data_IF_730086053657
#
_entry.id   IF_730086053657
#
_cell.length_a   1.000
_cell.length_b   1.000
_cell.length_c   1.000
_cell.angle_alpha   90.00
_cell.angle_beta   90.00
_cell.angle_gamma   90.00
#
_symmetry.space_group_name_H-M   'P 1'
#
loop_
_entity.id
_entity.type
_entity.pdbx_description
1 polymer ?
#
# COMPACT_ATOMS: atom_id res chain seq x y z
N UNK A 1 -12.10 -16.65 -20.14
CA UNK A 1 -13.34 -16.13 -20.15
C UNK A 1 -13.02 -14.45 -19.98
N UNK A 2 -12.81 -13.20 -20.80
CA UNK A 2 -12.38 -11.80 -20.30
C UNK A 2 -14.00 -11.78 -20.02
N UNK A 3 -13.85 -10.37 -19.42
CA UNK A 3 -14.64 -9.54 -18.69
C UNK A 3 -14.26 -8.07 -19.36
N UNK A 4 -15.26 -7.65 -19.54
CA UNK A 4 -14.77 -6.05 -20.05
C UNK A 4 -13.96 -5.16 -18.97
N UNK A 5 -13.78 -5.37 -18.33
CA UNK A 5 -12.67 -4.65 -16.74
C UNK A 5 -11.72 -5.31 -17.26
N UNK A 6 -10.98 -3.76 -17.58
CA UNK A 6 -9.55 -4.11 -18.10
C UNK A 6 -8.50 -3.41 -17.01
N UNK A 7 -8.86 -2.80 -15.44
CA UNK A 7 -8.13 -2.49 -15.15
C UNK A 7 -8.70 -1.89 -13.52
N UNK A 8 -8.15 -1.26 -12.77
CA UNK A 8 -8.71 -1.12 -11.38
C UNK A 8 -7.75 0.62 -11.16
N UNK A 9 -8.44 1.68 -10.31
CA UNK A 9 -8.10 2.58 -10.34
C UNK A 9 -8.38 2.84 -8.77
N UNK A 10 -7.55 3.62 -7.45
CA UNK A 10 -7.59 3.17 -6.30
C UNK A 10 -7.43 4.90 -6.16
N UNK A 11 -8.36 5.18 -5.27
CA UNK A 11 -7.71 6.48 -4.86
C UNK A 11 -7.22 6.67 -3.12
N UNK A 12 -6.87 7.34 -2.68
CA UNK A 12 -6.19 7.81 -1.49
C UNK A 12 -6.65 9.09 -1.00
N UNK A 13 -7.35 9.68 -0.18
CA UNK A 13 -8.43 10.77 0.23
C UNK A 13 -7.12 11.38 1.55
N UNK A 14 -6.54 12.61 1.47
CA UNK A 14 -5.79 12.95 2.23
C UNK A 14 -5.64 14.67 1.88
N UNK A 15 -5.58 15.47 3.48
CA UNK A 15 -5.67 16.79 3.36
C UNK A 15 -4.10 17.57 3.05
N UNK A 16 -2.71 16.70 2.72
CA UNK A 16 -1.48 16.53 2.35
C UNK A 16 -1.79 15.79 1.15
N UNK A 17 -2.42 15.58 0.01
CA UNK A 17 -1.87 15.39 -1.57
C UNK A 17 -0.69 15.27 -2.06
N UNK A 18 -0.06 16.66 -1.81
CA UNK A 18 1.44 16.66 -2.23
C UNK A 18 2.42 16.15 -1.69
N UNK A 19 2.24 16.05 -0.50
CA UNK A 19 3.30 15.22 0.65
C UNK A 19 3.05 14.05 0.79
N UNK A 20 1.92 13.14 0.24
CA UNK A 20 2.40 11.97 -0.09
C UNK A 20 1.96 11.32 -1.41
N UNK A 21 2.22 12.31 -2.37
CA UNK A 21 2.34 12.01 -4.12
C UNK A 21 3.89 11.98 -3.83
N UNK A 22 4.85 12.94 -3.09
CA UNK A 22 6.34 13.20 -2.71
C UNK A 22 6.76 11.27 -2.25
N UNK A 23 5.72 10.94 -1.59
CA UNK A 23 6.48 9.65 -0.59
C UNK A 23 6.17 8.52 -1.65
N UNK A 24 5.28 8.61 -2.56
CA UNK A 24 4.77 7.41 -3.77
C UNK A 24 6.24 7.75 -4.70
N UNK A 25 6.58 9.02 -5.14
CA UNK A 25 7.11 8.82 -5.75
C UNK A 25 8.86 8.75 -5.65
N UNK A 26 8.84 9.45 -4.60
CA UNK A 26 10.51 9.74 -4.22
C UNK A 26 11.01 8.60 -3.29
N UNK A 27 9.69 7.91 -2.35
CA UNK A 27 10.38 7.36 -1.17
C UNK A 27 10.16 5.49 -1.77
N UNK A 28 8.94 5.27 -2.20
CA UNK A 28 8.71 3.95 -2.79
C UNK A 28 8.83 3.92 -4.08
N UNK A 29 9.21 4.88 -4.65
CA UNK A 29 9.98 5.08 -6.16
C UNK A 29 8.64 4.61 -7.52
N UNK A 30 7.70 4.72 -7.00
CA UNK A 30 6.72 4.01 -8.13
C UNK A 30 6.53 4.79 -9.57
N UNK A 31 6.37 4.49 -10.66
CA UNK A 31 6.47 5.28 -11.84
C UNK A 31 4.81 5.84 -11.92
N UNK A 32 5.31 6.87 -12.42
CA UNK A 32 3.47 7.70 -12.46
C UNK A 32 3.54 8.45 -13.81
N UNK A 33 2.41 9.22 -13.99
CA UNK A 33 2.41 10.09 -15.59
C UNK A 33 1.42 11.12 -14.64
N UNK A 34 1.84 12.12 -15.57
CA UNK A 34 1.22 13.59 -14.92
C UNK A 34 -0.01 13.96 -15.73
N UNK A 35 -1.19 13.92 -15.04
CA UNK A 35 -2.41 14.09 -16.20
C UNK A 35 -2.42 15.50 -16.42
N UNK A 36 -2.57 16.33 -15.02
CA UNK A 36 -2.43 17.69 -15.43
C UNK A 36 -1.34 18.29 -14.36
N UNK A 37 -1.38 19.45 -14.13
CA UNK A 37 0.12 19.59 -13.19
C UNK A 37 -0.37 19.70 -11.81
N UNK A 38 0.41 19.20 -11.53
CA UNK A 38 0.33 18.74 -10.12
C UNK A 38 -0.05 16.90 -9.88
N UNK A 39 -1.08 17.12 -10.50
CA UNK A 39 -1.30 15.15 -10.18
C UNK A 39 -1.05 14.30 -11.04
N UNK A 40 -0.62 13.67 -10.08
CA UNK A 40 0.44 12.38 -10.70
C UNK A 40 -0.50 10.93 -10.78
N UNK A 41 -1.03 10.07 -10.90
CA UNK A 41 -1.32 9.12 -11.31
C UNK A 41 -0.53 7.76 -11.33
N UNK A 42 -0.34 7.09 -10.30
CA UNK A 42 1.43 6.52 -10.09
C UNK A 42 1.04 4.65 -10.48
N UNK A 43 1.94 3.86 -10.79
CA UNK A 43 1.36 2.75 -11.89
C UNK A 43 1.82 1.97 -10.01
N UNK A 44 0.62 1.39 -9.86
CA UNK A 44 1.23 0.06 -8.41
C UNK A 44 1.60 -0.84 -9.18
N UNK A 45 2.19 -1.76 -8.13
CA UNK A 45 2.89 -3.53 -7.98
C UNK A 45 1.65 -4.08 -8.48
N UNK A 46 2.10 -5.15 -8.79
CA UNK A 46 1.50 -6.40 -9.26
C UNK A 46 0.54 -6.59 -7.68
N UNK A 47 -1.24 -6.67 -8.40
CA UNK A 47 -2.55 -6.52 -6.73
C UNK A 47 -3.11 -7.80 -6.92
N UNK A 48 -3.49 -8.13 -5.88
CA UNK A 48 -4.94 -9.05 -5.33
C UNK A 48 -5.54 -8.04 -4.30
N UNK A 49 -6.81 -8.79 -4.71
CA UNK A 49 -7.78 -8.77 -3.88
C UNK A 49 -8.34 -9.60 -2.85
N UNK A 50 -8.81 -9.45 -1.49
CA UNK A 50 -9.30 -10.48 -0.86
C UNK A 50 -10.87 -9.51 -0.39
N UNK A 51 -12.32 -10.34 0.10
CA UNK A 51 -12.80 -9.47 0.92
C UNK A 51 -13.12 -10.32 2.39
N UNK A 52 -12.86 -9.47 3.19
CA UNK A 52 -12.99 -9.76 4.45
C UNK A 52 -14.12 -9.18 4.86
N UNK A 53 -14.81 -10.49 6.58
CA UNK A 53 -16.43 -10.23 6.45
C UNK A 53 -16.36 -9.04 7.51
N UNK A 54 -16.95 -8.49 7.62
CA UNK A 54 -17.47 -7.50 8.49
C UNK A 54 -18.97 -6.77 9.45
N UNK A 55 -18.90 -6.48 10.29
CA UNK A 55 -20.09 -6.04 11.05
C UNK A 55 -20.84 -4.87 10.68
N UNK A 56 -21.35 -4.49 9.71
CA UNK A 56 -21.52 -3.00 9.34
C UNK A 56 -20.95 -1.87 8.09
N UNK A 57 -19.38 -2.56 8.66
CA UNK A 57 -18.11 -1.44 7.74
C UNK A 57 -18.13 -1.38 6.55
N UNK A 58 -17.89 -0.51 6.14
CA UNK A 58 -17.31 -0.89 4.31
C UNK A 58 -16.65 -0.02 4.25
N UNK A 59 -15.79 0.15 5.05
CA UNK A 59 -14.35 0.86 4.85
C UNK A 59 -13.84 -0.50 3.90
N UNK A 60 -12.64 0.57 3.38
CA UNK A 60 -11.62 -0.32 2.38
C UNK A 60 -10.01 -0.09 2.85
N UNK A 61 -9.18 -0.98 3.17
CA UNK A 61 -8.14 -1.33 3.29
C UNK A 61 -6.76 -1.62 1.74
N UNK A 62 -6.29 -0.46 2.09
CA UNK A 62 -4.61 -0.91 0.83
C UNK A 62 -3.49 -1.52 1.70
N UNK A 63 -2.82 -2.74 1.34
CA UNK A 63 -2.02 -3.35 1.97
C UNK A 63 -0.95 -3.16 1.06
N UNK A 64 0.16 -3.29 1.78
CA UNK A 64 1.46 -3.20 0.47
C UNK A 64 2.13 -4.57 0.95
N UNK A 65 2.37 -5.64 0.09
CA UNK A 65 3.59 -6.98 0.31
C UNK A 65 4.96 -6.63 0.18
N UNK A 66 6.16 -7.03 1.11
CA UNK A 66 7.20 -7.08 0.87
C UNK A 66 7.67 -8.66 1.13
N UNK A 67 8.72 -9.12 0.66
CA UNK A 67 9.80 -10.37 1.34
C UNK A 67 9.65 -10.58 2.63
N UNK A 68 10.33 -9.94 2.93
CA UNK A 68 11.38 -9.08 4.21
C UNK A 68 11.08 -7.76 4.96
N UNK A 69 9.87 -8.54 5.80
CA UNK A 69 9.36 -6.68 6.72
C UNK A 69 10.26 -6.34 7.77
N UNK A 70 10.98 -6.92 7.93
CA UNK A 70 12.22 -6.68 8.61
C UNK A 70 13.14 -5.51 8.04
N UNK A 71 13.70 -6.02 6.79
CA UNK A 71 15.16 -5.26 5.96
C UNK A 71 13.56 -4.29 5.30
N UNK A 72 12.75 -4.64 4.80
CA UNK A 72 11.91 -3.48 3.89
C UNK A 72 11.58 -2.39 5.47
N UNK A 73 11.28 -2.28 6.78
CA UNK A 73 11.17 -1.74 7.37
C UNK A 73 12.59 -1.13 7.70
N UNK A 74 13.68 -1.37 7.80
CA UNK A 74 14.44 -0.84 7.96
C UNK A 74 15.17 0.31 6.71
N UNK A 75 15.02 -0.19 5.69
CA UNK A 75 14.81 0.69 4.83
C UNK A 75 13.98 1.56 4.59
N UNK A 76 12.70 1.75 4.94
CA UNK A 76 11.60 2.62 4.75
C UNK A 76 12.14 3.72 6.06
N UNK A 77 12.55 3.26 7.05
CA UNK A 77 12.83 4.16 8.31
C UNK A 77 14.30 4.81 8.00
N UNK A 78 15.20 4.58 7.36
CA UNK A 78 16.31 5.19 6.93
C UNK A 78 15.64 6.59 6.04
N UNK A 79 14.90 6.21 4.67
CA UNK A 79 13.74 7.33 4.22
C UNK A 79 12.98 7.92 5.03
N UNK A 80 12.57 8.02 6.01
CA UNK A 80 11.72 8.62 6.70
C UNK A 80 10.42 8.06 7.15
N UNK A 81 10.22 7.57 6.77
CA UNK A 81 9.21 6.64 7.03
C UNK A 81 9.30 6.26 8.53
N UNK A 82 7.49 6.49 9.14
CA UNK A 82 7.44 5.96 10.49
C UNK A 82 6.57 4.55 10.41
N UNK A 83 6.46 3.89 11.59
CA UNK A 83 5.93 3.10 12.08
C UNK A 83 4.77 3.05 13.09
N UNK A 84 3.99 2.61 13.20
CA UNK A 84 3.14 1.94 14.26
C UNK A 84 3.31 0.57 15.14
N UNK A 85 4.33 1.19 16.32
CA UNK A 85 4.58 0.10 17.06
C UNK A 85 5.53 -1.55 16.30
N UNK A 86 5.55 -1.99 17.54
CA UNK A 86 6.47 -3.35 16.71
C UNK A 86 5.63 -3.98 15.54
N UNK A 87 6.36 -4.62 14.47
CA UNK A 87 5.75 -6.04 13.57
C UNK A 87 4.86 -6.80 14.38
N UNK A 88 4.10 -7.27 14.08
CA UNK A 88 2.87 -8.89 15.16
C UNK A 88 3.05 -9.66 14.26
N UNK A 89 2.99 -10.72 14.84
CA UNK A 89 2.77 -12.01 13.90
C UNK A 89 1.85 -12.51 14.00
N UNK A 90 0.71 -12.23 12.84
CA UNK A 90 -0.43 -12.72 12.67
C UNK A 90 -0.67 -13.64 11.92
N UNK A 91 -1.49 -14.60 11.88
CA UNK A 91 -1.76 -16.38 10.94
C UNK A 91 -2.01 -15.34 9.43
N UNK A 92 -2.19 -14.72 9.20
CA UNK A 92 -1.70 -14.55 7.47
C UNK A 92 -0.27 -13.52 7.23
N UNK A 93 0.37 -13.36 8.20
CA UNK A 93 1.35 -12.29 7.63
C UNK A 93 2.16 -12.02 9.00
N UNK A 94 3.25 -11.47 8.93
CA UNK A 94 3.87 -10.56 9.98
C UNK A 94 3.65 -8.97 9.01
N UNK A 95 2.86 -8.43 9.89
CA UNK A 95 1.90 -7.04 10.14
C UNK A 95 3.11 -6.11 11.06
N UNK A 96 3.06 -4.55 9.80
CA UNK A 96 3.20 -3.39 10.65
C UNK A 96 2.67 -2.65 9.88
N UNK A 97 1.98 -0.79 10.39
CA UNK A 97 1.47 -0.44 9.72
C UNK A 97 2.43 1.18 9.61
N UNK A 98 2.52 0.96 8.52
CA UNK A 98 3.34 2.85 7.84
C UNK A 98 2.20 4.11 8.13
N UNK A 99 2.74 5.16 8.87
CA UNK A 99 2.20 6.25 8.88
C UNK A 99 2.68 6.75 8.19
N UNK A 100 1.67 7.17 6.85
CA UNK A 100 2.55 8.62 6.15
C UNK A 100 1.41 9.84 6.07
N UNK A 101 2.12 10.87 5.35
CA UNK A 101 1.31 12.18 5.09
C UNK A 101 0.08 12.11 4.96
N UNK A 102 -0.66 13.27 6.12
CA UNK A 102 -2.13 13.50 6.14
C UNK A 102 -2.90 12.36 6.56
N UNK A 103 -2.44 11.75 7.93
CA UNK A 103 -3.05 10.71 8.54
C UNK A 103 -2.92 9.48 8.14
N UNK A 104 -2.77 8.99 6.43
CA UNK A 104 -2.96 8.07 6.08
C UNK A 104 -1.86 6.63 6.39
N UNK A 105 -2.74 4.99 6.83
CA UNK A 105 -2.12 4.68 7.08
C UNK A 105 -2.11 3.45 6.40
N UNK A 106 -1.30 2.67 6.17
CA UNK A 106 -1.25 1.22 5.02
C UNK A 106 -0.15 0.72 5.76
N UNK A 107 -0.93 -0.74 5.53
CA UNK A 107 -0.49 -1.98 6.51
C UNK A 107 0.55 -2.38 5.27
N UNK A 108 1.71 -2.55 6.05
CA UNK A 108 3.00 -3.33 5.41
C UNK A 108 3.09 -4.57 5.60
N UNK A 109 3.13 -5.97 5.00
CA UNK A 109 3.07 -7.13 5.38
C UNK A 109 3.84 -7.74 4.67
N UNK A 110 4.78 -9.02 5.24
CA UNK A 110 5.37 -10.42 4.73
C UNK A 110 4.11 -11.74 4.80
N UNK A 111 3.64 -12.01 3.71
CA UNK A 111 2.59 -13.01 3.59
C UNK A 111 2.83 -13.90 3.57
N UNK A 112 2.37 -15.13 4.86
CA UNK A 112 1.81 -16.30 5.06
C UNK A 112 1.48 -16.99 4.46
N UNK A 113 0.41 -16.68 3.51
CA UNK A 113 -0.49 -16.68 2.54
C UNK A 113 -0.02 -17.08 1.32
N UNK A 114 -0.19 -18.06 0.35
CA UNK A 114 -0.33 -18.21 -0.72
C UNK A 114 -0.74 -16.81 -1.28
N UNK A 115 -0.13 -16.81 -2.96
CA UNK A 115 -1.06 -15.53 -3.53
C UNK A 115 -1.18 -15.81 -4.67
N UNK A 116 -2.89 -15.11 -5.37
CA UNK A 116 -2.73 -16.15 -6.60
C UNK A 116 -1.71 -15.25 -7.96
N UNK A 117 -1.00 -14.11 -7.51
CA UNK A 117 -0.11 -13.53 -8.78
C UNK A 117 0.92 -14.33 -8.91
N UNK A 118 1.01 -15.53 -8.19
CA UNK A 118 1.56 -16.99 -8.91
C UNK A 118 1.16 -17.87 -9.86
N UNK A 119 -0.12 -17.31 -9.74
CA UNK A 119 -0.63 -18.20 -10.87
C UNK A 119 -0.88 -17.42 -12.35
#
# INVERSE_FOLDING_TARGET
MNVAIVAAHMLLYTPQADALRAVLRDVLGWDFVEDHPGWLIFKLPPSEIGVHPSEGSTAHQICLMCDDLEATMAELRVKGIEFRGKPEDESFGITTTMLLPGGVEILLYEPKHASPLEL
#
